data_IF_692948015771
#
_entry.id   IF_692948015771
#
_cell.length_a   1.000
_cell.length_b   1.000
_cell.length_c   1.000
_cell.angle_alpha   90.00
_cell.angle_beta   90.00
_cell.angle_gamma   90.00
#
_symmetry.space_group_name_H-M   'P 1'
#
loop_
_entity.id
_entity.type
_entity.pdbx_description
1 polymer ?
#
# COMPACT_ATOMS: atom_id res chain seq x y z
N UNK A 1 6.16 -4.13 2.73
CA UNK A 1 4.85 -4.45 3.08
C UNK A 1 4.12 -5.20 1.85
N UNK A 2 4.10 -6.27 1.90
CA UNK A 2 3.14 -6.81 1.05
C UNK A 2 2.04 -6.19 0.28
N UNK A 3 1.70 -6.32 -0.70
CA UNK A 3 0.34 -5.76 -1.16
C UNK A 3 -0.91 -6.09 -0.48
N UNK A 4 -1.13 -7.30 -0.44
CA UNK A 4 -2.14 -7.87 0.32
C UNK A 4 -2.84 -6.88 2.07
N UNK A 5 -2.08 -6.66 2.63
CA UNK A 5 -2.61 -5.76 3.69
C UNK A 5 -3.99 -4.88 3.49
N UNK A 6 -4.11 -4.30 2.80
CA UNK A 6 -4.80 -3.69 2.47
C UNK A 6 -6.12 -4.16 2.04
N UNK A 7 -6.26 -5.44 1.00
CA UNK A 7 -6.88 -6.14 0.30
C UNK A 7 -7.93 -6.89 1.55
N UNK A 8 -6.67 -7.09 2.27
CA UNK A 8 -7.78 -7.96 3.62
C UNK A 8 -8.89 -6.71 3.90
N UNK A 9 -8.37 -6.25 4.93
CA UNK A 9 -9.41 -4.93 5.55
C UNK A 9 -10.52 -4.74 4.59
N UNK A 10 -10.23 -3.97 3.48
CA UNK A 10 -11.08 -3.45 2.42
C UNK A 10 -12.03 -4.12 1.88
N UNK A 11 -12.03 -5.75 1.51
CA UNK A 11 -12.88 -6.82 1.17
C UNK A 11 -13.18 -7.62 2.10
N UNK A 12 -13.15 -7.22 3.26
CA UNK A 12 -13.89 -8.20 4.34
C UNK A 12 -13.48 -8.58 5.55
N UNK A 13 -11.92 -8.74 5.23
CA UNK A 13 -10.96 -9.94 6.08
C UNK A 13 -10.47 -8.67 7.16
N UNK A 14 -9.46 -9.46 7.69
CA UNK A 14 -8.79 -8.47 9.09
C UNK A 14 -7.57 -9.54 9.14
N UNK A 15 -6.72 -8.70 10.28
CA UNK A 15 -5.27 -8.67 10.49
C UNK A 15 -4.90 -8.64 11.74
N UNK A 16 -4.69 -9.86 12.26
CA UNK A 16 -4.11 -9.93 13.59
C UNK A 16 -2.80 -10.26 13.95
N UNK A 17 -2.51 -9.73 15.02
CA UNK A 17 -0.97 -10.26 15.48
C UNK A 17 -1.30 -11.22 16.99
N UNK A 18 -1.20 -12.48 16.51
CA UNK A 18 -1.20 -14.06 17.50
C UNK A 18 -0.12 -13.14 18.52
N UNK A 19 -0.18 -13.37 19.89
CA UNK A 19 0.97 -13.02 20.76
C UNK A 19 1.39 -14.75 20.89
N UNK A 20 0.50 -15.37 21.26
CA UNK A 20 0.99 -16.98 21.73
C UNK A 20 1.73 -17.75 20.62
N UNK A 21 1.79 -16.65 19.34
CA UNK A 21 2.38 -17.85 18.25
C UNK A 21 3.48 -16.99 17.99
N UNK A 22 5.08 -17.65 18.22
CA UNK A 22 6.28 -17.21 17.85
C UNK A 22 7.00 -17.77 16.57
N UNK A 23 7.66 -16.79 15.76
CA UNK A 23 8.00 -17.03 14.78
C UNK A 23 9.64 -15.82 14.84
N UNK A 24 10.76 -16.54 14.83
CA UNK A 24 11.86 -16.17 15.09
C UNK A 24 12.15 -15.34 13.28
N UNK A 25 12.55 -13.94 13.52
CA UNK A 25 13.00 -13.68 11.90
C UNK A 25 14.50 -13.18 11.91
N UNK A 26 15.10 -13.40 11.01
CA UNK A 26 16.65 -12.37 11.02
C UNK A 26 16.12 -11.46 10.22
N UNK A 27 16.25 -10.02 10.79
CA UNK A 27 16.57 -8.89 9.93
C UNK A 27 17.48 -8.67 9.50
N UNK A 28 18.04 -7.98 8.32
CA UNK A 28 19.44 -7.66 7.61
C UNK A 28 18.45 -6.20 7.25
N UNK A 29 20.20 -5.76 6.81
CA UNK A 29 20.15 -4.13 6.37
C UNK A 29 20.21 -4.32 4.95
N UNK A 30 20.46 -5.29 4.16
CA UNK A 30 20.53 -5.42 2.95
C UNK A 30 19.77 -7.11 1.85
N UNK A 31 19.39 -6.56 0.97
CA UNK A 31 19.04 -7.70 -0.23
C UNK A 31 20.42 -8.37 -0.33
N UNK A 32 20.11 -9.60 -0.21
CA UNK A 32 21.44 -10.85 -0.76
C UNK A 32 21.32 -11.03 -2.14
N UNK A 33 20.07 -10.30 -2.33
CA UNK A 33 19.34 -11.24 -4.49
C UNK A 33 19.74 -9.81 -5.35
N UNK A 34 20.01 -10.15 -6.58
CA UNK A 34 19.97 -8.74 -7.57
C UNK A 34 18.64 -8.54 -8.01
N UNK A 35 17.99 -7.17 -7.82
CA UNK A 35 16.85 -7.21 -8.40
C UNK A 35 16.92 -7.45 -9.85
N UNK A 36 15.44 -7.31 -10.40
CA UNK A 36 15.67 -8.22 -11.97
C UNK A 36 16.29 -6.92 -13.07
N UNK A 37 16.55 -7.74 -13.89
CA UNK A 37 17.49 -6.76 -14.84
C UNK A 37 16.80 -5.79 -15.31
N UNK A 38 17.09 -4.50 -15.60
CA UNK A 38 16.61 -3.53 -16.40
C UNK A 38 15.48 -2.25 -15.54
N UNK A 39 15.58 -3.40 -14.18
CA UNK A 39 14.44 -2.78 -13.25
C UNK A 39 15.00 -2.35 -11.98
N UNK A 40 15.68 -0.71 -11.99
CA UNK A 40 16.11 0.02 -10.99
C UNK A 40 15.72 0.18 -9.25
N UNK A 41 13.98 0.33 -9.45
CA UNK A 41 13.64 0.17 -7.80
C UNK A 41 12.35 -0.39 -8.45
N UNK A 42 12.59 -1.45 -7.56
CA UNK A 42 11.26 -2.22 -7.97
C UNK A 42 10.63 -2.75 -6.42
N UNK A 43 10.71 -1.81 -5.53
CA UNK A 43 9.98 -2.08 -4.49
C UNK A 43 9.26 -0.42 -5.05
N UNK A 44 9.60 0.68 -5.29
CA UNK A 44 8.71 1.42 -5.49
C UNK A 44 8.01 1.42 -7.10
N UNK A 45 7.92 0.46 -7.71
CA UNK A 45 7.11 -0.04 -8.88
C UNK A 45 5.79 -1.03 -8.20
N UNK A 46 6.23 -1.79 -7.12
CA UNK A 46 5.41 -2.83 -6.49
C UNK A 46 4.44 -1.67 -5.67
N UNK A 47 5.10 -1.03 -4.96
CA UNK A 47 4.19 0.14 -4.19
C UNK A 47 3.37 0.50 -4.88
N UNK A 48 3.25 1.44 -5.85
CA UNK A 48 2.85 2.24 -6.85
C UNK A 48 1.74 1.91 -7.94
N UNK A 49 1.72 0.31 -7.67
CA UNK A 49 0.78 -0.60 -8.68
C UNK A 49 0.01 -0.72 -7.20
N UNK A 50 0.32 -1.08 -5.96
CA UNK A 50 -0.88 -1.12 -4.94
C UNK A 50 -1.42 0.25 -4.56
N UNK A 51 -0.53 1.13 -4.61
CA UNK A 51 -1.69 2.35 -4.28
C UNK A 51 -2.73 2.80 -5.18
N UNK A 52 -2.28 2.72 -7.01
CA UNK A 52 -3.30 2.74 -8.08
C UNK A 52 -4.53 1.95 -7.57
N UNK A 53 -4.16 0.71 -7.06
CA UNK A 53 -5.55 -0.20 -6.87
C UNK A 53 -6.25 0.10 -5.65
N UNK A 54 -5.37 0.05 -4.56
CA UNK A 54 -6.71 0.37 -3.38
C UNK A 54 -6.35 0.98 -2.59
N UNK A 55 -5.57 2.96 -2.93
CA UNK A 55 -5.89 4.42 -1.91
C UNK A 55 -7.08 5.17 -2.65
N UNK A 56 -7.07 4.70 -4.06
CA UNK A 56 -8.13 5.83 -4.56
C UNK A 56 -7.40 6.99 -4.50
N UNK A 57 -7.76 7.97 -4.13
CA UNK A 57 -7.70 9.66 -4.14
C UNK A 57 -6.62 9.43 -3.22
N UNK A 58 -6.31 8.41 -2.20
CA UNK A 58 -5.36 8.83 -1.19
C UNK A 58 -3.89 8.84 -2.07
N UNK A 59 -3.78 8.16 -3.18
CA UNK A 59 -2.56 8.16 -3.96
C UNK A 59 -1.68 9.45 -4.16
N UNK A 60 -2.50 10.80 -4.00
CA UNK A 60 -1.98 11.91 -3.83
C UNK A 60 -1.05 12.41 -3.14
N UNK A 61 -0.73 11.29 -1.59
CA UNK A 61 0.14 11.43 -0.45
C UNK A 61 0.87 10.31 -1.27
N UNK A 62 1.22 9.80 -1.82
CA UNK A 62 2.20 8.57 -2.25
C UNK A 62 2.66 9.58 -2.74
N UNK A 63 2.33 10.23 -3.92
CA UNK A 63 3.34 10.78 -5.11
C UNK A 63 3.78 12.10 -4.45
N UNK A 64 3.34 12.96 -3.09
CA UNK A 64 4.32 13.87 -2.59
C UNK A 64 5.19 13.03 -1.38
N UNK A 65 5.10 12.04 -0.96
CA UNK A 65 6.14 11.56 -0.49
C UNK A 65 7.29 10.56 -1.45
N UNK A 66 6.73 10.51 -2.67
CA UNK A 66 7.33 9.60 -3.35
C UNK A 66 7.55 10.03 -4.96
N UNK A 67 8.16 11.34 -5.33
CA UNK A 67 8.03 12.23 -6.43
C UNK A 67 8.25 11.50 -7.54
N UNK A 68 9.36 10.71 -7.11
CA UNK A 68 10.12 9.82 -8.46
C UNK A 68 9.07 8.36 -9.21
N UNK A 69 7.80 8.64 -8.26
CA UNK A 69 6.82 7.61 -8.75
C UNK A 69 5.74 8.58 -9.85
N UNK A 70 6.01 9.74 -9.95
CA UNK A 70 4.91 10.55 -10.82
C UNK A 70 5.35 10.24 -12.28
N UNK A 71 4.36 9.79 -13.12
CA UNK A 71 4.62 9.74 -14.57
C UNK A 71 5.14 8.01 -14.81
N UNK A 72 5.95 7.11 -13.71
CA UNK A 72 6.32 6.05 -13.49
C UNK A 72 5.10 5.48 -14.53
N UNK A 73 5.20 4.48 -15.37
CA UNK A 73 4.40 3.50 -15.49
C UNK A 73 4.45 2.27 -14.62
N UNK A 74 2.82 1.83 -14.53
CA UNK A 74 2.76 0.68 -13.14
C UNK A 74 2.56 -0.19 -14.15
N UNK A 75 2.23 -0.57 -15.18
CA UNK A 75 1.98 -2.05 -16.09
C UNK A 75 0.69 -1.74 -15.74
N UNK A 76 0.34 -3.14 -16.39
CA UNK A 76 -1.86 -4.00 -16.81
C UNK A 76 -2.02 -3.89 -15.09
N UNK A 77 -3.11 -3.24 -15.20
CA UNK A 77 -3.69 -3.53 -12.89
C UNK A 77 -4.86 -4.32 -13.48
N UNK A 78 -5.47 -4.06 -14.47
CA UNK A 78 -6.96 -4.38 -15.24
C UNK A 78 -7.93 -5.37 -13.60
N UNK A 79 -6.94 -6.89 -14.16
CA UNK A 79 -7.29 -7.85 -12.89
C UNK A 79 -7.54 -7.28 -11.39
N UNK A 80 -6.32 -6.66 -11.26
CA UNK A 80 -6.24 -6.55 -9.80
C UNK A 80 -7.79 -5.49 -9.20
N UNK A 81 -7.96 -4.71 -10.71
CA UNK A 81 -8.92 -3.18 -10.29
C UNK A 81 -10.58 -4.36 -10.48
N UNK A 82 -10.60 -5.45 -11.20
CA UNK A 82 -11.41 -6.05 -11.13
C UNK A 82 -11.87 -7.15 -10.50
N UNK A 83 -10.40 -7.73 -9.46
CA UNK A 83 -11.10 -8.20 -8.60
C UNK A 83 -11.90 -7.35 -7.39
N UNK A 84 -10.60 -5.97 -6.99
CA UNK A 84 -11.70 -4.74 -6.58
C UNK A 84 -13.42 -5.04 -6.40
N UNK A 85 -13.24 -4.75 -7.80
CA UNK A 85 -14.75 -4.61 -8.01
C UNK A 85 -15.82 -5.64 -7.73
N UNK A 86 -15.30 -7.19 -7.92
CA UNK A 86 -15.95 -8.44 -7.73
C UNK A 86 -16.17 -8.41 -6.42
N UNK A 87 -15.28 -8.24 -5.46
CA UNK A 87 -15.29 -8.65 -3.92
C UNK A 87 -15.79 -7.49 -3.50
N UNK A 88 -16.22 -6.14 -3.89
CA UNK A 88 -17.05 -5.49 -3.59
C UNK A 88 -16.26 -4.66 -2.57
N UNK A 89 -15.08 -4.30 -2.68
CA UNK A 89 -14.24 -3.91 -1.31
C UNK A 89 -14.51 -2.27 -1.13
N UNK A 90 -14.51 -1.73 0.23
CA UNK A 90 -14.80 -0.85 0.83
C UNK A 90 -13.84 0.19 -0.26
N UNK A 91 -14.19 1.84 -0.05
CA UNK A 91 -13.04 2.90 -0.18
C UNK A 91 -12.09 2.84 0.61
N UNK A 92 -10.94 3.65 0.40
CA UNK A 92 -10.05 3.55 1.25
C UNK A 92 -10.16 4.53 2.58
N UNK A 93 -10.55 5.67 1.82
CA UNK A 93 -11.40 6.00 3.07
C UNK A 93 -12.04 5.78 4.68
N UNK A 94 -12.69 4.78 4.51
CA UNK A 94 -13.68 4.13 5.28
C UNK A 94 -12.63 3.17 5.46
N UNK A 95 -11.04 2.93 5.37
CA UNK A 95 -9.78 2.16 6.26
C UNK A 95 -9.64 2.93 7.14
N UNK A 96 -9.06 4.57 6.25
CA UNK A 96 -8.86 5.80 7.20
C UNK A 96 -9.12 6.19 8.21
N UNK A 97 -10.95 5.87 8.40
CA UNK A 97 -11.68 6.51 9.41
C UNK A 97 -12.01 5.36 10.52
N UNK A 98 -12.16 3.93 10.07
CA UNK A 98 -12.77 2.80 10.61
C UNK A 98 -11.58 2.09 11.19
N UNK A 99 -10.18 1.44 10.31
CA UNK A 99 -9.39 1.05 10.76
C UNK A 99 -7.90 1.41 10.99
N UNK A 100 -7.58 2.58 10.76
CA UNK A 100 -6.74 2.98 11.11
C UNK A 100 -6.49 5.05 11.73
N UNK A 101 -7.61 4.96 12.24
CA UNK A 101 -8.29 6.67 12.20
C UNK A 101 -6.89 7.75 12.27
N UNK A 102 -5.70 7.07 13.95
CA UNK A 102 -4.80 7.57 13.80
C UNK A 102 -3.43 8.28 12.79
N UNK A 103 -4.07 7.34 11.55
CA UNK A 103 -3.16 8.50 10.10
C UNK A 103 -3.67 9.53 10.22
N UNK A 104 -2.78 10.67 10.58
CA UNK A 104 -3.20 12.11 9.97
C UNK A 104 -2.72 12.42 9.00
N UNK A 105 -3.66 12.36 7.72
CA UNK A 105 -2.96 12.76 6.27
C UNK A 105 -2.20 14.42 6.23
N UNK A 106 -1.06 14.70 5.80
CA UNK A 106 -0.08 16.00 6.15
C UNK A 106 -0.91 17.31 5.53
N UNK A 107 -2.24 16.60 4.97
CA UNK A 107 -2.93 18.68 4.51
C UNK A 107 -3.47 18.77 6.06
N UNK A 108 -3.87 18.08 7.09
CA UNK A 108 -4.51 18.25 8.10
C UNK A 108 -3.65 19.22 9.15
N UNK A 109 -2.75 18.71 8.88
CA UNK A 109 -1.13 19.44 10.00
C UNK A 109 -1.07 21.03 9.34
N UNK A 110 -1.13 21.47 7.97
CA UNK A 110 -0.78 22.98 7.75
C UNK A 110 -1.85 23.62 8.14
N UNK A 111 -3.15 23.76 8.49
CA UNK A 111 -4.22 24.13 9.33
C UNK A 111 -4.09 24.52 10.58
N UNK A 112 -3.32 23.62 11.70
CA UNK A 112 -3.08 23.87 13.01
C UNK A 112 -1.78 24.21 13.40
N UNK A 113 -0.98 25.00 12.66
CA UNK A 113 0.58 26.19 12.41
C UNK A 113 0.37 27.21 12.30
#
# INVERSE_FOLDING_TARGET
MHNYGYKMWLCGGSVLVAPCSHVGHVFRVRRPYKGKPGMHDENLFNSLRTVKVWFDDYVKYFYRARPMAVGMDAGDLTERLELKKRLKCKPFSWFVSEIYPELTPPDEKRDEL
#
